data_IF_928328338052
#
_entry.id   IF_928328338052
#
_cell.length_a   1.000
_cell.length_b   1.000
_cell.length_c   1.000
_cell.angle_alpha   90.00
_cell.angle_beta   90.00
_cell.angle_gamma   90.00
#
_symmetry.space_group_name_H-M   'P 1'
#
loop_
_entity.id
_entity.type
_entity.pdbx_description
1 polymer ?
#
# COMPACT_ATOMS: atom_id res chain seq x y z
N UNK A 1 -14.20 -23.10 26.63
CA UNK A 1 -14.25 -22.87 25.35
C UNK A 1 -13.02 -22.31 25.16
N UNK A 2 -11.78 -22.84 24.86
CA UNK A 2 -10.80 -22.16 24.33
C UNK A 2 -10.54 -21.69 23.17
N UNK A 3 -10.69 -20.01 23.08
CA UNK A 3 -10.71 -19.43 21.79
C UNK A 3 -8.79 -19.31 21.40
N UNK A 4 -8.56 -19.31 20.57
CA UNK A 4 -6.79 -19.23 20.28
C UNK A 4 -7.07 -18.53 18.85
N UNK A 5 -6.66 -16.79 19.21
CA UNK A 5 -6.04 -16.12 18.46
C UNK A 5 -4.93 -15.92 17.78
N UNK A 6 -4.79 -16.33 16.34
CA UNK A 6 -3.60 -16.39 15.79
C UNK A 6 -3.16 -15.22 14.78
N UNK A 7 -2.55 -14.31 14.92
CA UNK A 7 -2.11 -13.39 14.04
C UNK A 7 -1.74 -14.08 12.71
N UNK A 8 -2.50 -13.74 11.55
CA UNK A 8 -2.64 -14.58 10.19
C UNK A 8 -0.74 -13.10 9.51
N UNK A 9 0.19 -12.82 10.31
CA UNK A 9 1.40 -12.13 10.42
C UNK A 9 2.18 -13.08 9.23
N UNK A 10 3.15 -12.19 8.56
CA UNK A 10 3.87 -13.05 7.36
C UNK A 10 4.70 -14.42 7.74
N UNK A 11 4.64 -14.91 9.60
CA UNK A 11 6.09 -15.37 9.53
C UNK A 11 5.61 -16.49 11.35
N UNK A 12 4.07 -16.66 11.05
CA UNK A 12 3.88 -17.73 12.12
C UNK A 12 2.92 -18.94 11.49
N UNK A 13 3.37 -19.37 10.16
CA UNK A 13 2.83 -20.24 9.90
C UNK A 13 2.21 -22.01 9.38
N UNK A 14 3.76 -22.49 10.11
CA UNK A 14 4.22 -23.92 9.69
C UNK A 14 3.14 -24.68 11.15
N UNK A 15 3.93 -23.71 12.34
CA UNK A 15 3.83 -24.93 13.46
C UNK A 15 2.85 -25.18 14.80
N UNK A 16 2.17 -23.99 14.46
CA UNK A 16 0.86 -23.66 15.50
C UNK A 16 -0.11 -24.14 14.82
N UNK A 17 -0.86 -24.38 13.89
CA UNK A 17 -1.76 -24.97 13.51
C UNK A 17 -1.66 -26.22 13.86
N UNK A 18 -0.98 -27.20 13.37
CA UNK A 18 -0.87 -28.71 13.82
C UNK A 18 -0.90 -28.63 15.21
N UNK A 19 -0.23 -27.89 15.84
CA UNK A 19 0.26 -27.95 17.41
C UNK A 19 -1.34 -28.40 18.26
N UNK A 20 -1.94 -26.87 17.79
CA UNK A 20 -3.41 -26.75 18.52
C UNK A 20 -4.15 -27.76 17.94
N UNK A 21 -4.48 -28.33 16.67
CA UNK A 21 -5.31 -29.46 15.92
C UNK A 21 -5.09 -30.63 16.81
N UNK A 22 -3.39 -30.62 17.73
CA UNK A 22 -3.30 -32.08 18.32
C UNK A 22 -3.86 -32.46 19.60
N UNK A 23 -3.44 -30.81 20.33
CA UNK A 23 -3.39 -30.34 21.36
C UNK A 23 -5.24 -30.18 22.21
N UNK A 24 -5.42 -29.24 21.55
CA UNK A 24 -6.74 -28.58 22.15
C UNK A 24 -7.90 -28.32 20.41
N UNK A 25 -8.62 -30.06 20.32
CA UNK A 25 -9.11 -30.35 19.07
C UNK A 25 -10.48 -29.56 19.06
N UNK A 26 -10.95 -29.22 20.31
CA UNK A 26 -12.14 -28.33 20.41
C UNK A 26 -11.88 -26.76 20.29
N UNK A 27 -10.83 -26.54 20.53
CA UNK A 27 -10.37 -25.19 20.28
C UNK A 27 -10.42 -24.76 18.93
N UNK A 28 -11.85 -23.49 19.19
CA UNK A 28 -12.28 -22.69 17.73
C UNK A 28 -11.56 -21.70 17.36
N UNK A 29 -10.95 -21.55 16.20
CA UNK A 29 -9.89 -20.46 15.74
C UNK A 29 -10.40 -19.61 15.03
N UNK A 30 -10.29 -18.27 15.47
CA UNK A 30 -10.87 -16.73 15.67
C UNK A 30 -10.11 -15.92 15.39
N UNK A 31 -10.53 -15.07 14.52
CA UNK A 31 -9.69 -14.17 13.98
C UNK A 31 -9.87 -12.60 15.25
N UNK A 32 -8.52 -12.55 15.60
CA UNK A 32 -8.73 -11.22 16.48
C UNK A 32 -9.12 -10.07 15.73
N UNK A 33 -10.30 -9.05 16.29
CA UNK A 33 -10.66 -8.21 15.51
C UNK A 33 -9.70 -7.16 15.64
N UNK A 34 -8.62 -6.63 16.25
CA UNK A 34 -7.60 -5.92 16.05
C UNK A 34 -6.81 -5.84 14.64
N UNK A 35 -6.31 -7.20 14.92
CA UNK A 35 -5.71 -8.00 13.43
C UNK A 35 -6.46 -7.81 12.39
N UNK A 36 -7.93 -8.79 12.34
CA UNK A 36 -8.86 -7.73 11.36
C UNK A 36 -8.93 -6.11 10.75
N UNK A 37 -8.85 -5.31 11.55
CA UNK A 37 -8.55 -4.00 11.23
C UNK A 37 -7.35 -3.76 10.76
N UNK A 38 -6.22 -4.33 11.60
CA UNK A 38 -4.96 -3.85 11.01
C UNK A 38 -4.53 -4.75 9.05
N UNK A 39 -5.68 -5.58 9.22
CA UNK A 39 -5.12 -5.46 7.81
C UNK A 39 -6.00 -5.06 6.53
N UNK A 40 -7.41 -4.22 7.05
CA UNK A 40 -8.14 -3.40 6.91
C UNK A 40 -7.57 -1.95 6.03
N UNK A 41 -6.94 -1.64 7.07
CA UNK A 41 -5.83 -0.61 6.99
C UNK A 41 -5.19 -1.02 6.13
N UNK A 42 -4.07 -1.91 6.04
CA UNK A 42 -2.82 -2.28 5.12
C UNK A 42 -3.38 -2.66 3.68
N UNK A 43 -4.64 -3.30 3.72
CA UNK A 43 -5.03 -3.13 2.22
C UNK A 43 -5.60 -1.94 1.60
N UNK A 44 -5.93 -1.20 2.55
CA UNK A 44 -6.59 0.54 2.32
C UNK A 44 -5.40 0.69 1.11
N UNK A 45 -4.24 0.87 2.42
CA UNK A 45 -2.81 1.64 1.88
C UNK A 45 -2.40 0.79 0.62
N UNK A 46 -2.27 -0.27 0.64
CA UNK A 46 -2.04 -1.00 -0.74
C UNK A 46 -2.90 -0.27 -2.00
N UNK A 47 -4.10 -0.30 -1.99
CA UNK A 47 -4.50 0.55 -3.26
C UNK A 47 -4.30 2.18 -3.25
N UNK A 48 -4.14 2.86 -1.96
CA UNK A 48 -4.17 3.94 -2.21
C UNK A 48 -2.55 3.94 -3.02
N UNK A 49 -1.37 3.33 -2.34
CA UNK A 49 -0.11 3.40 -3.07
C UNK A 49 0.06 2.98 -4.32
N UNK A 50 -1.02 2.09 -4.94
CA UNK A 50 -0.53 1.48 -6.55
C UNK A 50 -1.53 2.91 -7.64
N UNK A 51 -2.74 3.58 -6.64
CA UNK A 51 -3.25 4.65 -7.28
C UNK A 51 -2.12 5.98 -7.62
N UNK A 52 -1.29 6.13 -6.34
CA UNK A 52 -0.44 6.87 -6.24
C UNK A 52 0.68 6.86 -7.28
N UNK A 53 1.35 5.52 -7.30
CA UNK A 53 1.85 4.96 -8.23
C UNK A 53 2.00 5.23 -9.74
N UNK A 54 0.19 4.88 -10.26
CA UNK A 54 -0.26 4.84 -11.56
C UNK A 54 -0.15 6.94 -11.38
N UNK A 55 -0.93 7.51 -11.29
CA UNK A 55 -0.67 9.14 -10.94
C UNK A 55 0.62 9.70 -11.10
N UNK A 56 1.76 8.91 -10.42
CA UNK A 56 3.05 9.50 -10.18
C UNK A 56 4.05 8.95 -12.01
N UNK A 57 3.74 7.68 -12.21
CA UNK A 57 3.91 7.46 -13.35
C UNK A 57 3.42 8.10 -14.94
N UNK A 58 2.28 8.65 -15.08
CA UNK A 58 1.71 9.40 -15.95
C UNK A 58 1.90 10.77 -16.10
N UNK A 59 2.21 11.48 -14.46
CA UNK A 59 3.09 12.32 -14.39
C UNK A 59 4.62 12.75 -14.56
N UNK A 60 5.16 11.39 -15.11
CA UNK A 60 6.77 11.03 -15.41
C UNK A 60 7.04 11.14 -16.50
N UNK A 61 5.37 10.43 -17.28
CA UNK A 61 5.38 9.80 -17.98
C UNK A 61 5.22 11.33 -19.68
N UNK A 62 4.59 12.15 -18.96
CA UNK A 62 4.50 13.69 -19.70
C UNK A 62 5.12 14.15 -18.94
N UNK A 63 6.36 14.32 -18.59
CA UNK A 63 7.45 15.27 -18.49
C UNK A 63 7.88 14.77 -19.83
N UNK A 64 8.60 16.27 -20.82
CA UNK A 64 9.15 15.98 -21.88
C UNK A 64 10.62 16.04 -21.37
N UNK A 65 11.33 15.24 -22.01
CA UNK A 65 12.73 14.72 -22.16
C UNK A 65 13.04 15.25 -23.09
N UNK A 66 14.18 16.46 -23.18
CA UNK A 66 14.86 17.09 -24.03
C UNK A 66 15.92 15.87 -24.82
N UNK A 67 15.79 15.81 -25.69
CA UNK A 67 16.79 14.75 -26.38
C UNK A 67 18.36 15.51 -26.40
N UNK A 68 19.75 14.40 -25.94
CA UNK A 68 20.64 14.75 -25.85
C UNK A 68 20.51 15.19 -24.62
N UNK A 69 19.49 15.82 -23.62
CA UNK A 69 19.92 16.52 -22.14
C UNK A 69 20.10 15.50 -20.96
N UNK A 70 20.67 14.76 -20.62
CA UNK A 70 20.99 14.09 -19.83
C UNK A 70 21.10 14.95 -18.56
N UNK A 71 20.12 15.27 -17.55
CA UNK A 71 20.31 15.59 -16.06
C UNK A 71 19.13 16.17 -15.22
N UNK A 72 19.24 17.03 -14.37
CA UNK A 72 18.09 17.43 -13.54
C UNK A 72 17.72 18.86 -14.25
N UNK A 73 16.66 19.47 -14.75
CA UNK A 73 15.80 20.71 -15.01
C UNK A 73 16.96 21.87 -14.46
N UNK A 74 17.26 22.87 -15.07
CA UNK A 74 17.55 23.92 -14.25
C UNK A 74 16.65 24.65 -13.28
N UNK A 75 17.12 24.87 -12.37
CA UNK A 75 17.01 25.64 -11.62
C UNK A 75 16.00 27.22 -11.34
N UNK A 76 15.16 26.25 -11.60
CA UNK A 76 13.42 27.73 -11.93
C UNK A 76 12.82 27.51 -13.10
N UNK A 77 12.88 26.21 -13.69
CA UNK A 77 12.73 25.63 -15.06
C UNK A 77 11.37 25.14 -14.27
N UNK A 78 10.01 25.71 -14.89
CA UNK A 78 8.65 25.28 -14.15
C UNK A 78 8.48 23.97 -15.66
N UNK A 79 7.94 22.97 -14.80
CA UNK A 79 7.59 22.20 -15.56
C UNK A 79 6.11 22.58 -16.88
N UNK A 80 6.10 22.08 -18.00
CA UNK A 80 4.65 22.23 -18.11
C UNK A 80 3.35 22.08 -17.79
N UNK A 81 2.54 22.94 -17.67
CA UNK A 81 1.12 22.95 -16.77
C UNK A 81 0.46 21.25 -16.76
N UNK A 82 0.33 20.88 -18.06
CA UNK A 82 0.06 19.56 -17.91
C UNK A 82 1.00 18.25 -16.72
N UNK A 83 1.44 18.53 -16.61
CA UNK A 83 2.92 18.00 -15.45
C UNK A 83 2.49 18.11 -14.41
N UNK A 84 2.69 19.59 -13.88
CA UNK A 84 2.11 20.28 -12.85
C UNK A 84 1.04 19.63 -12.68
N UNK A 85 -0.06 20.36 -13.56
CA UNK A 85 -1.87 19.09 -12.69
C UNK A 85 -1.29 17.80 -12.32
N UNK A 86 -0.93 16.90 -13.18
CA UNK A 86 -0.87 15.37 -12.82
C UNK A 86 0.21 14.78 -11.62
N UNK A 87 1.02 16.55 -11.00
CA UNK A 87 1.99 16.06 -10.22
C UNK A 87 0.90 16.62 -9.14
N UNK A 88 -0.16 17.70 -8.98
CA UNK A 88 -0.96 17.70 -7.59
C UNK A 88 -2.02 17.01 -7.59
N UNK A 89 -2.24 16.35 -8.97
CA UNK A 89 -3.31 15.04 -8.83
C UNK A 89 -2.60 13.81 -7.87
N UNK A 90 -0.99 13.52 -8.60
CA UNK A 90 -0.53 12.49 -7.82
C UNK A 90 -0.40 12.80 -5.98
N UNK A 91 -0.25 14.39 -6.00
CA UNK A 91 -0.02 14.65 -4.53
C UNK A 91 -0.97 15.00 -3.25
N UNK A 92 -2.29 15.00 -4.48
CA UNK A 92 -3.72 15.24 -3.30
C UNK A 92 -4.11 13.52 -3.06
N UNK A 93 -3.89 12.38 -4.05
CA UNK A 93 -3.81 10.83 -3.78
C UNK A 93 -2.86 10.53 -2.34
N UNK A 94 -1.76 10.85 -2.67
CA UNK A 94 -0.61 10.59 -1.71
C UNK A 94 -1.21 10.93 -0.32
N UNK A 95 -1.45 12.56 -0.16
CA UNK A 95 -2.73 13.49 1.12
C UNK A 95 -4.05 12.72 1.38
N UNK A 96 -3.97 11.61 0.66
CA UNK A 96 -5.45 11.23 0.96
C UNK A 96 -5.73 10.16 2.10
N UNK A 97 -6.76 10.75 3.00
CA UNK A 97 -6.53 9.03 4.12
C UNK A 97 -7.22 7.63 3.35
N UNK A 98 -7.84 7.54 2.02
CA UNK A 98 -7.98 6.71 1.80
C UNK A 98 -7.93 6.94 -0.27
N UNK A 99 -7.73 5.69 -0.31
CA UNK A 99 -7.92 5.39 -1.95
C UNK A 99 -9.25 5.52 -2.61
N UNK A 100 -9.55 6.54 -3.62
CA UNK A 100 -10.10 7.11 -4.19
C UNK A 100 -10.65 5.76 -5.34
#
# INVERSE_FOLDING_TARGET
>A
MWIIGVNGGKYIGGNIRQLVKRRCPNARWVMDPFHVVQWMNDALDAVRCEEWNAARAAARAARPRPEGKRGRPAKGELPPEEVRALEEEAASIKGSRYAL
#
